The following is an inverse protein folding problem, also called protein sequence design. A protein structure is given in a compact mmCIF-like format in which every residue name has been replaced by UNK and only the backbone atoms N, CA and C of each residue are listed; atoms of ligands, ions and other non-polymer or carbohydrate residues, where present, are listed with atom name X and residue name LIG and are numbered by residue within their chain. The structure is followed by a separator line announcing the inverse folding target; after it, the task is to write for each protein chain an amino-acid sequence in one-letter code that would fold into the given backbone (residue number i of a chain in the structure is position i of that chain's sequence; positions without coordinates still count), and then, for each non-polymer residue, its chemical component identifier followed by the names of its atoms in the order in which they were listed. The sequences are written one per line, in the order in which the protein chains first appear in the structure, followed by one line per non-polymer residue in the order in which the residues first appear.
data_IF_707935582512
#
_entry.id   IF_707935582512
#
_cell.length_a   1.000
_cell.length_b   1.000
_cell.length_c   1.000
_cell.angle_alpha   90.00
_cell.angle_beta   90.00
_cell.angle_gamma   90.00
#
_symmetry.space_group_name_H-M   'P 1'
#
loop_
_entity.id
_entity.type
_entity.pdbx_description
1 polymer ?
#
# COMPACT_ATOMS: atom_id res chain seq x y z
N UNK A 1 20.13 10.91 -3.84
CA UNK A 1 19.64 9.77 -5.14
C UNK A 1 20.02 8.49 -4.18
N UNK A 2 18.54 8.59 -3.60
CA UNK A 2 18.64 6.89 -3.27
C UNK A 2 18.79 6.06 -4.55
N UNK A 3 19.84 5.54 -4.45
CA UNK A 3 20.34 4.24 -5.61
C UNK A 3 19.27 3.62 -5.91
N UNK A 4 19.17 3.06 -6.94
CA UNK A 4 17.95 2.10 -7.40
C UNK A 4 19.31 0.89 -6.97
N UNK A 5 18.46 -0.31 -6.18
CA UNK A 5 19.37 -1.63 -5.62
C UNK A 5 18.95 -2.73 -6.94
N UNK A 6 19.71 -2.70 -7.57
CA UNK A 6 20.62 -3.67 -8.32
C UNK A 6 19.93 -5.07 -7.96
N UNK A 7 18.83 -5.26 -8.41
CA UNK A 7 17.95 -6.53 -7.98
C UNK A 7 17.56 -7.58 -9.37
N UNK A 8 17.73 -9.10 -9.68
CA UNK A 8 17.32 -9.50 -10.62
C UNK A 8 16.38 -11.20 -9.90
N UNK A 9 16.64 -10.92 -8.07
CA UNK A 9 15.86 -12.23 -7.44
C UNK A 9 14.81 -12.36 -7.57
N UNK A 10 14.51 -13.65 -8.11
CA UNK A 10 13.28 -14.36 -7.79
C UNK A 10 12.68 -15.05 -6.56
N UNK A 11 11.25 -14.81 -5.77
CA UNK A 11 11.11 -15.92 -4.65
C UNK A 11 10.24 -16.01 -4.56
N UNK A 12 9.88 -17.02 -4.37
CA UNK A 12 8.22 -18.12 -4.16
C UNK A 12 7.52 -17.23 -2.44
N UNK A 13 6.46 -16.63 -3.11
CA UNK A 13 5.13 -16.73 -1.84
C UNK A 13 4.69 -17.94 -1.31
N UNK A 14 4.80 -17.63 -0.55
CA UNK A 14 4.55 -18.57 1.32
C UNK A 14 3.25 -18.44 1.68
N UNK A 15 2.53 -19.63 2.22
CA UNK A 15 1.02 -19.08 3.09
C UNK A 15 1.22 -18.57 4.38
N UNK A 16 1.17 -17.19 4.52
CA UNK A 16 1.59 -16.46 5.92
C UNK A 16 0.68 -16.71 7.06
N UNK A 17 1.96 -17.19 8.22
CA UNK A 17 1.31 -18.13 9.55
C UNK A 17 1.87 -16.75 10.20
N UNK A 18 1.25 -16.86 11.68
CA UNK A 18 1.80 -15.89 12.79
C UNK A 18 3.20 -16.44 12.80
N UNK A 19 3.86 -17.69 12.70
CA UNK A 19 5.38 -17.91 13.14
C UNK A 19 5.98 -17.98 12.19
N UNK A 20 5.68 -17.87 10.73
CA UNK A 20 6.95 -17.51 9.81
C UNK A 20 6.79 -16.30 9.55
N UNK A 21 6.27 -15.39 9.97
CA UNK A 21 6.02 -13.48 9.88
C UNK A 21 6.72 -13.17 11.26
N UNK A 22 6.83 -13.78 11.89
CA UNK A 22 7.60 -13.05 13.71
C UNK A 22 8.75 -12.46 13.46
N UNK A 23 9.60 -12.89 12.53
CA UNK A 23 10.94 -11.67 12.32
C UNK A 23 10.29 -10.41 11.87
N UNK A 24 9.33 -10.31 11.24
CA UNK A 24 8.32 -8.85 10.62
C UNK A 24 7.61 -8.33 11.16
N UNK A 25 7.18 -9.00 12.06
CA UNK A 25 5.61 -8.44 12.56
C UNK A 25 5.41 -9.24 12.96
N UNK A 26 3.84 -9.17 12.99
CA UNK A 26 2.88 -9.94 13.87
C UNK A 26 1.17 -10.60 12.72
N UNK A 27 0.77 -11.36 12.80
CA UNK A 27 -0.51 -11.67 11.89
C UNK A 27 -1.63 -11.48 13.03
N UNK A 28 -2.42 -11.08 12.40
CA UNK A 28 -4.00 -11.17 13.60
C UNK A 28 -4.77 -12.26 12.39
N UNK A 29 -4.84 -13.55 13.42
CA UNK A 29 -5.10 -14.88 12.41
C UNK A 29 -6.16 -15.32 13.65
N UNK A 30 -7.33 -15.68 13.68
CA UNK A 30 -7.93 -16.11 15.43
C UNK A 30 -7.49 -17.76 14.64
N UNK A 31 -7.34 -17.95 13.64
CA UNK A 31 -7.63 -19.78 13.34
C UNK A 31 -6.16 -20.38 13.82
N UNK A 32 -5.11 -19.85 13.85
CA UNK A 32 -3.71 -20.03 13.81
C UNK A 32 -3.28 -20.00 15.43
N UNK A 33 -3.83 -18.71 15.97
CA UNK A 33 -3.66 -17.72 17.08
C UNK A 33 -4.92 -18.42 18.23
N UNK A 34 -5.94 -18.93 18.07
CA UNK A 34 -6.61 -19.89 19.28
C UNK A 34 -5.97 -20.78 19.92
N UNK A 35 -5.01 -21.46 18.71
CA UNK A 35 -4.26 -22.80 19.66
C UNK A 35 -3.21 -22.47 20.30
N UNK A 36 -2.32 -21.19 19.89
CA UNK A 36 -1.16 -20.56 20.65
C UNK A 36 -1.13 -19.62 21.72
N UNK A 37 -2.43 -18.72 21.46
CA UNK A 37 -2.12 -17.73 22.16
C UNK A 37 -2.93 -17.57 23.45
N UNK A 38 -2.46 -16.60 24.68
CA UNK A 38 -3.28 -17.16 26.14
C UNK A 38 -3.97 -16.46 25.56
N UNK A 39 -5.72 -16.49 26.07
CA UNK A 39 -6.70 -16.80 26.15
C UNK A 39 -8.17 -16.78 27.09
N UNK A 40 -8.88 -16.20 26.83
CA UNK A 40 -9.86 -16.47 28.24
C UNK A 40 -11.29 -16.40 27.18
N UNK A 41 -12.44 -17.07 27.84
CA UNK A 41 -13.80 -17.15 27.72
C UNK A 41 -13.91 -15.28 28.12
N UNK A 42 -15.00 -15.41 27.53
CA UNK A 42 -15.45 -13.74 27.06
C UNK A 42 -17.07 -13.51 26.59
N UNK A 43 -18.46 -13.12 26.85
CA UNK A 43 -19.38 -12.99 26.82
C UNK A 43 -20.44 -13.78 27.35
N UNK A 44 -20.20 -14.18 28.36
CA UNK A 44 -21.02 -15.62 29.09
C UNK A 44 -20.84 -16.66 28.50
N UNK A 45 -19.43 -17.18 27.63
CA UNK A 45 -19.25 -18.54 27.44
C UNK A 45 -18.93 -18.50 25.39
N UNK A 46 -20.04 -16.97 25.01
CA UNK A 46 -20.15 -17.04 23.74
C UNK A 46 -19.00 -16.88 22.87
N UNK A 47 -17.93 -16.04 23.34
CA UNK A 47 -16.81 -15.34 22.61
C UNK A 47 -15.93 -15.87 23.35
N UNK A 48 -14.50 -16.16 22.64
CA UNK A 48 -13.05 -16.01 22.79
C UNK A 48 -12.33 -15.11 22.72
N UNK A 49 -11.31 -14.13 23.89
CA UNK A 49 -10.90 -13.30 23.87
C UNK A 49 -9.64 -13.70 23.87
N UNK A 50 -8.76 -13.51 22.71
CA UNK A 50 -7.20 -13.71 22.21
C UNK A 50 -6.60 -12.53 22.85
N UNK A 51 -5.03 -12.26 23.82
CA UNK A 51 -4.67 -11.43 24.30
C UNK A 51 -3.66 -11.20 23.63
N UNK A 52 -3.49 -10.04 22.88
CA UNK A 52 -1.60 -9.83 22.24
C UNK A 52 -1.66 -10.30 21.01
N UNK A 53 -2.32 -10.33 20.41
CA UNK A 53 -2.35 -11.16 19.11
C UNK A 53 -1.20 -10.67 17.64
N UNK A 54 -1.01 -8.83 18.24
CA UNK A 54 0.08 -8.63 17.54
C UNK A 54 0.58 -7.09 17.55
N UNK A 55 2.03 -6.83 17.55
CA UNK A 55 2.23 -5.84 17.98
C UNK A 55 1.86 -4.44 17.52
N UNK A 56 1.70 -3.29 18.73
CA UNK A 56 1.68 -1.84 18.41
C UNK A 56 2.14 -0.78 19.17
N UNK A 57 3.64 -0.66 18.65
CA UNK A 57 4.84 0.28 19.00
C UNK A 57 4.85 1.23 18.26
N UNK A 58 5.27 2.45 18.51
CA UNK A 58 5.58 3.71 18.33
C UNK A 58 7.04 4.21 19.03
N UNK A 59 8.32 4.70 18.52
CA UNK A 59 9.14 5.16 18.98
C UNK A 59 9.42 6.83 19.27
N UNK A 60 8.45 7.35 17.92
CA UNK A 60 8.52 8.36 18.06
C UNK A 60 7.34 9.95 18.69
N UNK A 61 7.53 10.45 19.56
CA UNK A 61 7.29 11.27 20.70
C UNK A 61 5.67 12.07 19.97
N UNK A 62 6.18 12.54 19.06
CA UNK A 62 5.16 13.52 18.29
C UNK A 62 4.11 12.42 17.21
N UNK A 63 4.02 11.49 17.16
CA UNK A 63 3.75 10.63 16.22
C UNK A 63 2.51 10.57 17.26
N UNK A 64 1.36 10.28 16.24
CA UNK A 64 -0.29 10.13 17.18
C UNK A 64 -0.63 9.06 16.14
N UNK A 65 -1.08 7.86 17.17
CA UNK A 65 -2.23 7.18 16.83
C UNK A 65 -2.89 6.98 15.79
N UNK A 66 -3.42 6.62 14.68
CA UNK A 66 -4.82 6.86 13.76
C UNK A 66 -4.70 5.73 12.77
N UNK A 67 -6.03 5.72 12.46
CA UNK A 67 -6.59 4.85 11.48
C UNK A 67 -6.88 5.39 10.32
N UNK A 68 -6.36 5.14 9.20
CA UNK A 68 -5.86 5.37 7.57
C UNK A 68 -7.16 4.29 7.14
N UNK A 69 -7.77 4.66 5.84
CA UNK A 69 -8.59 3.47 5.31
C UNK A 69 -7.67 3.56 3.46
N UNK A 70 -7.44 2.72 3.20
CA UNK A 70 -6.91 2.52 1.68
C UNK A 70 -7.76 1.49 1.05
N UNK A 71 -7.78 1.82 -0.24
CA UNK A 71 -8.89 0.93 -1.34
C UNK A 71 -7.67 0.64 -1.95
N UNK A 72 -7.73 -0.51 -2.16
CA UNK A 72 -6.47 -1.19 -2.84
C UNK A 72 -7.01 -1.78 -4.02
N UNK A 73 -6.72 -1.26 -5.58
CA UNK A 73 -6.94 -2.89 -6.66
C UNK A 73 -5.62 -3.30 -6.92
N UNK A 74 -6.10 -4.60 -7.45
CA UNK A 74 -4.89 -5.00 -8.03
C UNK A 74 -3.97 -4.95 -8.84
N UNK A 75 -2.72 -4.53 -8.75
CA UNK A 75 -1.84 -4.24 -9.38
C UNK A 75 -1.53 -5.07 -10.60
N UNK A 76 -2.53 -4.82 -11.84
CA UNK A 76 -2.43 -6.19 -13.03
C UNK A 76 -1.43 -5.65 -13.66
N UNK A 77 -0.76 -4.46 -14.02
CA UNK A 77 0.36 -4.31 -15.49
C UNK A 77 1.62 -4.65 -14.58
N UNK A 78 1.59 -5.13 -13.23
CA UNK A 78 3.03 -5.91 -12.65
C UNK A 78 2.58 -7.15 -12.15
N UNK A 79 1.67 -7.80 -12.61
CA UNK A 79 1.03 -9.39 -12.99
C UNK A 79 0.98 -9.77 -13.94
N UNK A 80 1.91 -11.04 -14.10
CA UNK A 80 1.89 -11.59 -15.27
C UNK A 80 1.46 -13.32 -15.03
N UNK A 81 0.26 -13.95 -15.74
CA UNK A 81 -0.63 -14.68 -15.69
C UNK A 81 0.57 -15.63 -16.09
N UNK A 82 1.13 -17.08 -15.77
CA UNK A 82 1.41 -18.21 -16.66
C UNK A 82 0.46 -19.49 -16.38
N UNK A 83 -0.42 -19.28 -16.07
CA UNK A 83 -0.84 -20.34 -15.89
C UNK A 83 -1.33 -21.61 -16.44
N UNK A 84 -1.31 -21.18 -18.16
CA UNK A 84 -1.03 -21.80 -19.25
C UNK A 84 -0.01 -22.65 -19.56
N UNK A 85 0.95 -22.52 -19.16
CA UNK A 85 2.38 -23.20 -18.80
C UNK A 85 2.90 -23.83 -17.99
N UNK A 86 2.90 -23.12 -16.60
CA UNK A 86 3.86 -23.52 -15.26
C UNK A 86 2.75 -23.45 -14.23
N UNK A 87 1.36 -23.18 -14.29
CA UNK A 87 0.58 -23.21 -12.83
C UNK A 87 0.17 -21.80 -12.25
N UNK A 88 0.88 -21.14 -12.88
CA UNK A 88 1.12 -19.58 -11.32
C UNK A 88 1.07 -18.11 -12.10
N UNK A 89 1.08 -17.33 -11.21
CA UNK A 89 1.38 -15.76 -11.57
C UNK A 89 3.06 -15.33 -11.29
N UNK A 90 3.23 -14.67 -11.49
CA UNK A 90 4.31 -13.80 -11.23
C UNK A 90 4.19 -12.24 -11.03
N UNK A 91 4.42 -11.64 -9.95
CA UNK A 91 4.54 -10.22 -9.70
C UNK A 91 6.15 -9.49 -9.35
N UNK A 92 6.14 -8.54 -10.47
CA UNK A 92 7.30 -7.76 -10.39
C UNK A 92 7.06 -6.36 -9.28
N UNK A 93 8.25 -6.54 -8.09
CA UNK A 93 8.19 -5.53 -7.08
C UNK A 93 9.53 -4.53 -7.56
N UNK A 94 8.98 -3.38 -7.53
CA UNK A 94 9.38 -2.08 -7.71
C UNK A 94 10.18 -1.42 -6.84
N UNK A 95 9.82 -1.22 -5.56
CA UNK A 95 9.79 -0.51 -4.33
C UNK A 95 9.80 -1.19 -3.20
N UNK A 96 10.76 -0.72 -2.28
CA UNK A 96 10.23 -1.61 -0.79
C UNK A 96 10.62 -0.45 0.18
N UNK A 97 9.41 0.30 0.57
CA UNK A 97 9.14 1.31 1.43
C UNK A 97 9.48 0.39 3.45
N UNK A 98 9.42 1.81 4.37
CA UNK A 98 9.43 1.33 5.44
C UNK A 98 9.14 2.18 6.57
N UNK A 99 8.74 2.18 7.40
CA UNK A 99 8.38 2.74 9.00
C UNK A 99 9.30 3.45 9.98
N UNK A 100 10.53 4.06 9.85
CA UNK A 100 11.02 3.73 11.29
C UNK A 100 10.59 3.54 12.43
N UNK A 101 9.65 4.33 12.91
CA UNK A 101 9.11 4.67 14.29
C UNK A 101 7.60 4.08 14.13
N UNK A 102 6.86 3.49 13.32
CA UNK A 102 5.88 2.65 13.83
C UNK A 102 5.28 1.59 13.21
N UNK A 103 5.30 0.46 14.06
CA UNK A 103 4.02 -0.74 13.39
C UNK A 103 2.88 -0.17 12.65
N UNK A 104 2.49 -0.31 11.66
CA UNK A 104 1.59 -0.23 10.61
C UNK A 104 0.71 -1.83 10.45
N UNK A 105 -0.54 -1.82 10.61
CA UNK A 105 -1.27 -2.57 10.79
C UNK A 105 -1.82 -2.46 9.65
N UNK A 106 -2.48 -3.50 8.44
CA UNK A 106 -3.66 -3.31 7.20
C UNK A 106 -4.34 -4.66 7.64
N UNK A 107 -5.64 -4.20 7.84
CA UNK A 107 -6.91 -5.36 8.18
C UNK A 107 -7.63 -4.87 6.81
N UNK A 108 -7.49 -6.47 5.92
CA UNK A 108 -8.82 -6.48 4.75
C UNK A 108 -10.16 -6.31 5.61
N UNK A 109 -10.48 -6.02 4.43
CA UNK A 109 -12.12 -5.67 4.95
C UNK A 109 -13.13 -6.03 4.28
N UNK A 110 -14.45 -7.03 4.04
CA UNK A 110 -14.91 -7.30 2.78
C UNK A 110 -14.41 -8.67 2.18
N UNK A 111 -12.93 -9.58 2.26
CA UNK A 111 -12.56 -9.77 1.55
C UNK A 111 -13.17 -11.52 2.43
N UNK A 112 -13.67 -11.98 1.47
CA UNK A 112 -13.73 -14.00 1.72
C UNK A 112 -12.72 -14.15 2.74
N UNK A 113 -12.85 -15.24 3.68
CA UNK A 113 -12.45 -15.57 4.68
C UNK A 113 -11.19 -16.59 4.04
N UNK A 114 -11.60 -17.81 3.39
CA UNK A 114 -10.41 -18.26 2.85
C UNK A 114 -10.30 -17.95 1.47
N UNK A 115 -10.24 -16.91 1.03
CA UNK A 115 -9.76 -16.47 -0.50
C UNK A 115 -8.26 -15.50 -0.36
N UNK A 116 -7.34 -16.02 -0.94
CA UNK A 116 -6.22 -15.48 -0.98
C UNK A 116 -6.66 -13.77 -1.52
N UNK A 117 -6.65 -12.65 -0.39
CA UNK A 117 -7.06 -11.59 -0.47
C UNK A 117 -6.08 -10.61 -1.17
N UNK A 118 -4.66 -10.66 -0.64
CA UNK A 118 -3.66 -9.59 -0.86
C UNK A 118 -2.14 -10.35 -0.70
N UNK A 119 -1.00 -9.77 -1.19
CA UNK A 119 0.50 -10.28 -0.87
C UNK A 119 1.12 -9.18 0.14
N UNK A 120 2.02 -9.69 0.59
CA UNK A 120 2.95 -8.49 1.34
C UNK A 120 4.74 -9.04 0.88
N UNK A 121 5.68 -8.07 0.65
CA UNK A 121 6.82 -8.85 0.61
C UNK A 121 7.80 -8.31 1.78
N UNK A 122 8.38 -8.62 2.57
CA UNK A 122 8.79 -7.77 3.37
C UNK A 122 10.73 -8.39 3.42
N UNK A 123 11.39 -7.54 3.42
CA UNK A 123 12.88 -7.50 4.13
C UNK A 123 13.56 -7.40 5.95
N UNK A 124 14.17 -8.02 6.55
CA UNK A 124 14.93 -7.12 7.41
C UNK A 124 15.98 -6.02 6.95
N UNK A 125 16.26 -4.99 7.84
CA UNK A 125 17.32 -4.16 7.54
C UNK A 125 18.99 -4.84 7.39
N UNK A 126 19.46 -4.56 6.53
CA UNK A 126 20.86 -4.44 6.71
C UNK A 126 21.50 -3.93 7.94
N UNK A 127 22.54 -4.96 8.73
CA UNK A 127 23.41 -4.16 9.68
C UNK A 127 24.54 -3.70 9.70
N UNK A 128 24.17 -2.47 8.73
CA UNK A 128 24.91 -1.28 8.42
C UNK A 128 24.77 0.14 8.42
N UNK A 129 24.99 1.19 8.28
CA UNK A 129 24.69 2.48 8.66
C UNK A 129 23.74 3.01 7.51
N UNK A 130 23.42 2.18 6.63
CA UNK A 130 22.41 2.53 5.56
C UNK A 130 20.99 2.27 5.84
N UNK A 131 21.27 1.19 6.68
CA UNK A 131 19.97 -0.10 6.88
C UNK A 131 18.92 -0.21 5.68
N UNK A 132 19.51 -0.26 4.63
CA UNK A 132 18.97 -0.85 3.52
C UNK A 132 18.62 -2.13 3.67
N UNK A 133 17.33 -2.74 2.40
CA UNK A 133 17.02 -3.92 2.90
C UNK A 133 17.64 -4.90 2.79
N UNK A 134 17.59 -6.20 3.45
CA UNK A 134 18.81 -7.27 3.47
C UNK A 134 17.92 -8.18 1.94
N UNK A 135 18.29 -8.02 0.82
CA UNK A 135 17.75 -8.97 -0.16
C UNK A 135 18.69 -10.11 -0.31
N UNK A 136 19.64 -10.58 0.75
CA UNK A 136 20.24 -12.44 0.67
C UNK A 136 18.60 -13.15 0.80
N UNK A 137 19.73 -14.28 0.66
CA UNK A 137 18.81 -15.19 0.96
C UNK A 137 18.18 -15.46 1.98
N UNK A 138 16.90 -15.99 2.45
CA UNK A 138 16.31 -16.03 3.79
C UNK A 138 16.02 -14.76 4.45
N UNK A 139 16.06 -13.34 3.63
CA UNK A 139 15.96 -12.10 4.94
C UNK A 139 14.90 -11.11 3.55
N UNK A 140 14.49 -12.09 2.66
CA UNK A 140 13.54 -11.06 1.76
C UNK A 140 12.77 -12.01 2.21
N UNK A 141 11.44 -12.42 1.93
CA UNK A 141 10.37 -13.04 1.44
C UNK A 141 9.29 -12.31 1.25
N UNK A 142 8.14 -13.27 0.72
CA UNK A 142 6.61 -12.82 0.10
C UNK A 142 6.15 -13.86 0.74
N UNK A 143 5.29 -13.31 1.31
CA UNK A 143 3.14 -14.27 1.50
C UNK A 143 2.03 -13.98 0.90
N UNK A 144 1.57 -14.99 0.75
CA UNK A 144 0.06 -14.54 0.21
C UNK A 144 -0.62 -14.53 1.67
N UNK A 145 -1.73 -14.07 1.20
CA UNK A 145 -2.19 -13.46 2.91
C UNK A 145 -3.77 -13.61 2.71
N UNK A 146 -4.63 -14.38 3.51
CA UNK A 146 -6.03 -14.66 3.32
C UNK A 146 -6.78 -13.63 3.94
N UNK A 147 -8.24 -13.20 3.64
CA UNK A 147 -8.88 -12.56 3.77
C UNK A 147 -9.30 -12.39 5.01
N UNK A 148 -9.02 -13.33 5.87
CA UNK A 148 -9.37 -13.11 7.62
C UNK A 148 -8.46 -12.97 8.22
N UNK A 149 -7.04 -12.42 7.51
CA UNK A 149 -5.83 -12.36 8.12
C UNK A 149 -5.93 -10.83 8.26
N UNK A 150 -5.06 -10.27 8.73
CA UNK A 150 -4.10 -9.21 9.40
C UNK A 150 -2.88 -9.03 8.84
N UNK A 151 -1.83 -7.89 8.64
CA UNK A 151 -1.04 -8.20 8.74
C UNK A 151 -0.74 -6.64 9.72
N UNK A 152 1.17 -7.18 10.72
CA UNK A 152 1.03 -5.69 11.23
C UNK A 152 2.84 -5.79 10.70
N UNK A 153 3.53 -4.87 9.99
CA UNK A 153 5.30 -5.11 10.16
C UNK A 153 5.60 -4.26 11.47
N UNK A 154 6.82 -4.99 11.62
CA UNK A 154 7.42 -4.29 12.86
C UNK A 154 7.44 -2.58 12.71
N UNK A 155 8.15 -1.92 13.35
CA UNK A 155 8.94 -0.74 13.29
C UNK A 155 10.48 -0.68 12.37
N UNK A 156 10.79 -0.52 11.01
CA UNK A 156 11.53 -0.13 9.95
C UNK A 156 11.61 -1.61 9.68
N UNK A 157 10.45 -2.81 9.63
CA UNK A 157 10.33 -3.76 8.64
C UNK A 157 10.59 -2.56 7.12
N UNK A 158 11.60 -2.87 6.15
CA UNK A 158 10.94 -3.05 4.61
C UNK A 158 9.84 -4.31 3.82
N UNK A 159 8.76 -3.27 3.46
CA UNK A 159 8.16 -3.99 2.49
C UNK A 159 7.75 -3.48 1.85
N UNK A 160 6.79 -4.20 0.06
CA UNK A 160 5.80 -3.39 -0.53
C UNK A 160 4.95 -2.62 -0.04
N UNK A 161 4.65 -1.68 -0.97
CA UNK A 161 3.49 -1.19 -0.50
C UNK A 161 2.43 -2.28 -1.03
N UNK A 162 1.42 -1.89 -0.63
CA UNK A 162 0.05 -2.99 -0.45
C UNK A 162 -0.04 -3.30 -1.76
N UNK A 163 0.15 -5.19 -2.00
CA UNK A 163 -0.58 -5.82 -3.19
C UNK A 163 -2.09 -6.60 -3.03
N UNK A 164 -3.06 -5.43 -3.33
CA UNK A 164 -4.26 -6.22 -3.61
C UNK A 164 -4.21 -7.28 -4.70
N UNK A 165 -4.66 -8.55 -4.44
CA UNK A 165 -5.34 -9.95 -5.28
C UNK A 165 -6.16 -10.20 -5.40
N UNK A 166 -6.89 -11.02 -6.88
CA UNK A 166 -8.42 -11.17 -7.53
C UNK A 166 -9.31 -10.24 -7.40
N UNK A 167 -9.22 -9.11 -6.90
CA UNK A 167 -10.82 -7.89 -6.56
C UNK A 167 -9.74 -7.05 -5.48
N UNK A 168 -10.54 -5.77 -5.86
CA UNK A 168 -10.42 -4.34 -4.65
C UNK A 168 -10.61 -5.28 -3.26
N UNK A 169 -9.73 -4.66 -2.37
CA UNK A 169 -9.49 -4.85 -1.57
C UNK A 169 -9.37 -3.42 -0.41
N UNK A 170 -10.44 -3.04 0.39
CA UNK A 170 -10.36 -2.15 1.22
C UNK A 170 -9.72 -2.75 2.68
N UNK A 171 -8.82 -1.75 2.95
CA UNK A 171 -8.19 -1.89 4.49
C UNK A 171 -8.35 -0.60 5.25
N UNK A 172 -8.67 -1.30 6.48
CA UNK A 172 -8.71 -0.59 7.57
C UNK A 172 -6.85 -0.46 7.96
N UNK A 173 -6.37 0.80 8.44
CA UNK A 173 -4.61 1.10 7.95
C UNK A 173 -4.14 1.20 9.44
N UNK A 174 -3.92 0.89 9.99
CA UNK A 174 -3.79 1.43 11.69
C UNK A 174 -2.02 1.95 11.94
N UNK A 175 -1.66 2.68 12.32
CA UNK A 175 -0.01 3.38 12.41
C UNK A 175 -0.25 4.77 13.25
N UNK A 176 0.97 4.62 13.27
CA UNK A 176 1.61 6.33 14.07
C UNK A 176 2.36 7.31 13.35
N UNK A 177 1.54 7.95 13.00
CA UNK A 177 2.58 9.33 11.78
C UNK A 177 2.67 10.39 12.79
N UNK A 178 3.77 11.15 12.74
CA UNK A 178 4.09 12.84 13.00
C UNK A 178 3.59 13.60 12.23
N UNK A 179 2.90 13.13 10.59
CA UNK A 179 2.43 14.39 9.59
C UNK A 179 3.72 14.84 8.70
N UNK A 180 4.75 14.37 8.94
CA UNK A 180 5.99 14.48 7.86
C UNK A 180 6.77 13.25 7.78
N UNK A 181 6.52 13.09 6.59
CA UNK A 181 6.33 12.27 5.84
C UNK A 181 7.93 11.75 5.05
N UNK A 182 9.16 12.83 5.88
CA UNK A 182 10.63 12.29 5.44
C UNK A 182 10.84 11.87 6.85
N UNK A 183 10.10 11.66 7.93
CA UNK A 183 10.28 10.96 9.33
C UNK A 183 9.19 9.97 9.46
N UNK A 184 8.08 9.88 8.27
CA UNK A 184 7.29 8.56 8.89
C UNK A 184 7.25 7.62 8.20
N UNK A 185 8.20 7.64 6.89
CA UNK A 185 8.49 6.96 5.78
C UNK A 185 9.67 6.82 5.13
N UNK A 186 10.33 6.08 4.77
CA UNK A 186 11.80 5.81 4.09
C UNK A 186 11.16 4.56 2.67
N UNK A 187 12.06 4.88 1.28
CA UNK A 187 11.40 4.14 0.42
C UNK A 187 13.08 3.81 -0.05
N UNK A 188 12.78 3.03 -1.01
CA UNK A 188 14.08 2.66 -1.83
C UNK A 188 13.38 2.03 -3.16
N UNK A 189 14.07 2.33 -4.60
CA UNK A 189 13.52 1.81 -5.80
C UNK A 189 14.20 0.45 -5.69
N UNK A 190 14.09 -0.37 -6.62
CA UNK A 190 14.58 -1.76 -7.22
C UNK A 190 14.75 -2.00 -8.65
N UNK A 191 15.38 -2.41 -9.20
CA UNK A 191 15.75 -2.92 -10.22
C UNK A 191 14.55 -3.66 -10.93
N UNK A 192 14.37 -5.02 -10.55
CA UNK A 192 12.87 -5.78 -10.41
C UNK A 192 13.13 -6.91 -9.22
N UNK A 193 12.32 -7.29 -8.56
CA UNK A 193 12.44 -8.08 -7.55
C UNK A 193 10.95 -8.88 -8.21
N UNK A 194 11.29 -9.99 -8.71
CA UNK A 194 10.29 -11.29 -9.41
C UNK A 194 9.16 -12.13 -8.11
N UNK A 195 8.51 -12.10 -8.22
CA UNK A 195 7.91 -13.46 -7.04
C UNK A 195 6.95 -13.70 -7.96
N UNK A 196 7.09 -15.09 -7.43
CA UNK A 196 5.86 -16.29 -7.72
C UNK A 196 4.88 -16.27 -6.85
N UNK A 197 3.86 -16.28 -6.86
CA UNK A 197 2.87 -17.07 -6.58
C UNK A 197 1.87 -17.85 -7.21
N UNK A 198 0.74 -18.70 -6.59
CA UNK A 198 0.06 -19.14 -6.60
C UNK A 198 -1.39 -18.45 -6.07
N UNK A 199 -2.21 -18.56 -7.12
CA UNK A 199 -3.34 -18.77 -6.28
C UNK A 199 -4.39 -19.83 -6.21
N UNK A 200 -4.57 -20.25 -4.77
CA UNK A 200 -5.63 -21.69 -5.01
C UNK A 200 -7.21 -21.59 -6.05
N UNK A 201 -7.33 -22.13 -6.68
CA UNK A 201 -8.75 -22.82 -7.11
C UNK A 201 -9.75 -22.89 -6.30
N UNK A 202 -9.65 -21.63 -5.89
CA UNK A 202 -11.40 -21.95 -4.70
C UNK A 202 -12.77 -22.44 -6.15
N UNK A 203 -13.28 -23.04 -6.42
CA UNK A 203 -14.21 -23.49 -6.73
C UNK A 203 -14.61 -21.62 -7.00
N UNK A 204 -15.07 -21.64 -8.20
CA UNK A 204 -16.23 -20.52 -8.62
C UNK A 204 -16.68 -19.55 -7.43
N UNK A 205 -17.06 -18.92 -7.01
CA UNK A 205 -17.74 -18.07 -5.95
C UNK A 205 -18.86 -17.55 -6.94
N UNK A 206 -19.59 -18.95 -7.29
CA UNK A 206 -20.80 -18.36 -8.24
C UNK A 206 -20.63 -17.77 -9.69
N UNK A 207 -20.18 -18.99 -10.62
CA UNK A 207 -20.27 -18.10 -11.57
C UNK A 207 -21.32 -17.22 -12.21
N UNK A 208 -20.60 -15.95 -11.97
CA UNK A 208 -20.76 -14.76 -12.16
C UNK A 208 -20.56 -14.49 -13.52
N UNK A 209 -21.34 -14.45 -14.37
CA UNK A 209 -21.88 -13.95 -15.74
C UNK A 209 -21.40 -12.74 -15.90
N UNK A 210 -20.14 -12.01 -16.93
CA UNK A 210 -19.80 -11.27 -17.46
C UNK A 210 -20.65 -10.29 -17.51
N UNK A 211 -21.41 -9.26 -16.77
CA UNK A 211 -22.10 -8.64 -16.93
C UNK A 211 -22.15 -8.12 -18.01
N UNK A 212 -23.52 -8.28 -18.81
CA UNK A 212 -23.49 -7.79 -20.51
C UNK A 212 -23.20 -6.44 -20.62
N UNK A 213 -23.11 -5.66 -21.34
CA UNK A 213 -22.58 -4.43 -21.44
C UNK A 213 -24.00 -3.39 -21.12
N UNK A 214 -24.99 -4.46 -21.84
CA UNK A 214 -26.19 -3.68 -21.82
C UNK A 214 -26.60 -3.76 -20.08
N UNK A 215 -26.43 -5.05 -19.19
CA UNK A 215 -26.85 -5.30 -17.56
C UNK A 215 -26.15 -3.86 -16.97
N UNK A 216 -24.93 -3.35 -17.76
CA UNK A 216 -24.43 -2.59 -16.86
C UNK A 216 -24.72 -0.95 -17.63
N UNK A 217 -25.29 -0.64 -18.43
CA UNK A 217 -25.96 0.60 -19.18
C UNK A 217 -27.44 0.49 -18.12
N UNK A 218 -27.78 -0.47 -18.66
CA UNK A 218 -29.16 -0.61 -17.27
C UNK A 218 -28.81 -0.16 -15.82
N UNK A 219 -27.97 -0.65 -15.19
CA UNK A 219 -27.45 -0.23 -13.94
C UNK A 219 -26.76 1.07 -13.70
N UNK A 220 -26.57 1.65 -14.36
CA UNK A 220 -25.84 2.84 -14.60
C UNK A 220 -26.92 3.80 -14.89
N UNK A 221 -28.43 3.73 -15.46
CA UNK A 221 -29.42 4.50 -15.38
C UNK A 221 -29.87 4.45 -13.98
N UNK A 222 -29.67 3.74 -12.76
CA UNK A 222 -30.40 3.30 -11.87
C UNK A 222 -30.04 4.43 -10.97
N UNK A 223 -28.31 5.27 -11.08
CA UNK A 223 -27.38 6.10 -10.30
C UNK A 223 -27.40 7.29 -10.97
N UNK A 224 -28.38 7.84 -11.73
CA UNK A 224 -28.52 8.82 -12.40
C UNK A 224 -29.72 9.69 -11.33
N UNK A 225 -28.55 10.32 -10.89
CA UNK A 225 -29.10 11.43 -9.25
C UNK A 225 -28.25 12.27 -8.54
N UNK A 226 -28.33 13.15 -8.09
CA UNK A 226 -27.33 13.71 -6.95
C UNK A 226 -27.48 12.66 -5.98
N UNK A 227 -25.82 12.50 -5.39
CA UNK A 227 -26.36 11.55 -4.00
C UNK A 227 -27.54 11.88 -3.00
N UNK A 228 -27.98 11.36 -2.64
CA UNK A 228 -28.92 11.55 -1.28
C UNK A 228 -28.06 11.10 0.00
N UNK A 229 -27.96 12.09 0.15
CA UNK A 229 -27.32 12.17 1.64
C UNK A 229 -28.55 11.78 2.98
N UNK A 230 -28.32 10.96 3.86
CA UNK A 230 -29.40 10.35 4.66
C UNK A 230 -29.06 11.98 5.64
N UNK A 231 -30.20 12.11 5.84
CA UNK A 231 -30.62 13.27 6.79
C UNK A 231 -31.03 12.46 8.15
N UNK A 232 -29.82 12.79 9.29
CA UNK A 232 -30.41 12.31 10.41
C UNK A 232 -30.23 12.84 11.56
N UNK A 233 -30.93 14.13 11.56
CA UNK A 233 -31.18 15.05 13.32
C UNK A 233 -29.75 15.66 13.25
N UNK A 234 -29.50 16.94 13.18
CA UNK A 234 -29.91 18.20 14.40
C UNK A 234 -28.55 18.12 15.35
N UNK A 235 -27.41 18.75 15.24
CA UNK A 235 -27.25 19.39 16.35
C UNK A 235 -26.27 20.53 15.07
N UNK A 236 -27.25 21.95 15.29
CA UNK A 236 -26.37 23.17 15.22
C UNK A 236 -24.99 23.30 15.55
N UNK A 237 -24.26 23.76 15.10
CA UNK A 237 -22.89 24.34 15.50
C UNK A 237 -22.68 25.37 13.95
N UNK A 238 -22.96 26.62 13.86
CA UNK A 238 -22.38 27.76 13.42
C UNK A 238 -21.47 28.03 14.30
N UNK A 239 -20.29 27.97 12.92
CA UNK A 239 -18.99 28.82 13.27
C UNK A 239 -18.96 28.90 11.47
N UNK A 240 -18.85 30.61 11.54
CA UNK A 240 -18.89 31.31 10.05
C UNK A 240 -17.19 31.61 10.30
N UNK A 241 -16.57 30.78 9.17
CA UNK A 241 -14.93 31.83 8.78
C UNK A 241 -14.86 30.58 6.97
N UNK A 242 -15.48 30.67 6.27
CA UNK A 242 -15.69 30.81 4.79
C UNK A 242 -14.20 31.12 5.11
N UNK A 243 -13.62 30.73 4.90
CA UNK A 243 -12.33 30.69 4.22
C UNK A 243 -11.73 29.55 3.33
N UNK A 244 -12.20 28.95 2.25
CA UNK A 244 -11.83 28.13 1.45
C UNK A 244 -10.19 28.83 1.10
N UNK A 245 -9.18 28.70 1.09
CA UNK A 245 -7.50 28.72 0.52
C UNK A 245 -7.72 27.92 -0.30
N UNK A 246 -7.95 28.40 -1.83
CA UNK A 246 -7.42 27.83 -2.99
C UNK A 246 -6.17 27.87 -3.43
N UNK A 247 -5.39 26.03 -2.96
CA UNK A 247 -4.11 25.92 -2.95
C UNK A 247 -4.07 26.48 -4.28
N UNK A 248 -3.71 27.50 -4.88
CA UNK A 248 -3.34 27.73 -5.98
C UNK A 248 -1.43 27.31 -6.51
N UNK A 249 -1.72 27.23 -7.70
CA UNK A 249 -0.57 26.58 -8.12
C UNK A 249 0.98 27.06 -7.89
N UNK A 250 1.76 26.24 -7.12
CA UNK A 250 2.75 27.01 -6.44
C UNK A 250 3.46 27.53 -7.46
N UNK A 251 4.15 28.64 -7.70
CA UNK A 251 5.06 28.30 -7.80
C UNK A 251 6.95 28.80 -7.55
N UNK A 252 7.82 28.86 -8.11
CA UNK A 252 9.11 29.25 -8.03
C UNK A 252 9.48 30.71 -6.54
N UNK A 253 8.28 31.66 -6.64
CA UNK A 253 8.37 32.45 -5.37
C UNK A 253 7.45 31.79 -3.86
N UNK A 254 6.93 30.80 -3.73
CA UNK A 254 6.01 30.43 -2.66
C UNK A 254 7.30 30.23 -1.31
N UNK A 255 7.86 29.99 -0.02
CA UNK A 255 7.98 29.55 0.82
C UNK A 255 7.88 28.15 1.07
N UNK A 256 7.02 27.45 0.83
CA UNK A 256 6.95 26.02 1.03
C UNK A 256 6.97 25.33 -0.19
N UNK A 257 8.16 26.30 -1.36
CA UNK A 257 8.26 25.49 -2.03
C UNK A 257 9.78 24.91 -1.95
N UNK A 258 9.46 22.94 -1.43
CA UNK A 258 10.72 22.67 -1.48
C UNK A 258 10.70 21.77 -2.70
N UNK A 259 11.75 22.10 -3.04
CA UNK A 259 12.57 21.79 -4.82
C UNK A 259 12.72 19.97 -4.24
N UNK A 260 13.05 19.29 -3.06
CA UNK A 260 12.54 18.15 -3.21
C UNK A 260 11.59 17.64 -3.24
N UNK A 261 10.33 17.91 -2.13
CA UNK A 261 9.05 17.46 -2.81
C UNK A 261 8.44 17.68 -4.21
N UNK A 262 9.18 18.80 -4.96
CA UNK A 262 9.01 18.65 -6.29
C UNK A 262 9.18 17.70 -6.90
N UNK A 263 10.76 17.14 -6.83
CA UNK A 263 11.06 16.39 -7.50
C UNK A 263 10.71 15.44 -7.43
N UNK A 264 10.22 14.47 -5.75
CA UNK A 264 9.30 13.33 -5.34
C UNK A 264 8.23 13.33 -6.22
N UNK A 265 7.29 14.52 -6.30
CA UNK A 265 5.54 14.40 -7.00
C UNK A 265 5.85 14.64 -8.50
N UNK A 266 7.04 14.77 -9.14
CA UNK A 266 7.81 14.62 -10.86
C UNK A 266 7.84 13.23 -10.77
N UNK A 267 8.99 12.49 -10.55
CA UNK A 267 9.29 11.44 -10.17
C UNK A 267 8.16 10.25 -10.15
N UNK A 268 7.15 10.53 -8.86
CA UNK A 268 6.35 9.64 -8.34
C UNK A 268 5.16 10.16 -9.64
N UNK A 269 5.03 11.20 -10.37
CA UNK A 269 3.75 11.39 -11.46
C UNK A 269 4.24 10.62 -12.48
N UNK A 270 5.32 10.82 -12.71
CA UNK A 270 6.07 10.10 -14.14
C UNK A 270 6.01 8.25 -13.82
N UNK A 271 6.04 7.76 -12.79
CA UNK A 271 6.61 6.26 -12.27
C UNK A 271 4.83 5.61 -12.42
N UNK A 272 3.93 6.70 -11.92
CA UNK A 272 2.48 6.17 -11.47
C UNK A 272 1.41 6.56 -13.03
N UNK A 273 2.35 7.11 -13.96
CA UNK A 273 1.85 7.33 -15.78
C UNK A 273 0.89 8.37 -15.82
N UNK A 274 0.66 9.49 -14.61
CA UNK A 274 0.48 10.65 -14.91
C UNK A 274 0.86 11.51 -15.53
N UNK A 275 1.34 11.26 -16.85
CA UNK A 275 2.23 11.55 -17.80
C UNK A 275 1.98 13.53 -17.71
N UNK A 276 0.72 13.76 -18.18
CA UNK A 276 0.79 15.05 -18.49
C UNK A 276 0.64 15.94 -17.17
N UNK A 277 -0.13 15.99 -15.46
CA UNK A 277 0.68 15.95 -15.06
C UNK A 277 2.17 16.14 -14.42
N UNK A 278 3.02 14.83 -14.37
CA UNK A 278 4.47 14.88 -14.96
C UNK A 278 5.01 16.29 -15.82
N UNK A 279 4.51 16.22 -16.93
CA UNK A 279 4.88 17.21 -17.91
C UNK A 279 4.53 18.77 -16.93
N UNK A 280 3.61 19.35 -16.42
CA UNK A 280 3.13 19.94 -15.88
C UNK A 280 4.27 19.92 -14.47
N UNK A 281 4.60 19.45 -13.35
CA UNK A 281 5.55 19.54 -12.59
C UNK A 281 6.73 20.18 -12.95
N UNK A 282 7.30 19.11 -13.82
CA UNK A 282 8.53 19.27 -14.33
C UNK A 282 8.52 20.82 -14.93
N UNK A 283 7.39 21.42 -15.35
CA UNK A 283 7.64 23.15 -15.65
C UNK A 283 7.17 23.32 -14.79
N UNK A 284 7.11 23.61 -13.46
CA UNK A 284 7.44 24.12 -12.09
C UNK A 284 8.84 23.98 -11.63
N UNK A 285 9.46 23.24 -12.33
CA UNK A 285 11.10 23.24 -11.33
C UNK A 285 12.03 24.42 -12.17
N UNK A 286 12.48 24.62 -10.93
CA UNK A 286 13.50 25.77 -11.37
C UNK A 286 14.97 25.94 -12.48
N UNK A 287 14.82 27.42 -13.31
CA UNK A 287 15.66 26.32 -14.36
C UNK A 287 17.14 26.42 -13.76
N UNK A 288 17.41 27.57 -12.88
CA UNK A 288 18.76 27.64 -11.86
C UNK A 288 19.16 26.64 -11.04
N UNK A 289 18.38 25.53 -10.75
CA UNK A 289 18.75 24.66 -9.95
C UNK A 289 19.60 23.20 -10.34
N UNK A 290 20.55 22.94 -9.41
CA UNK A 290 21.21 21.55 -9.80
C UNK A 290 20.61 20.60 -10.49
N UNK A 291 19.74 20.49 -10.23
CA UNK A 291 18.45 18.97 -10.50
C UNK A 291 17.88 19.43 -11.74
N UNK A 292 17.95 20.52 -12.27
CA UNK A 292 16.90 20.70 -13.37
C UNK A 292 17.59 20.18 -14.91
N UNK A 293 18.74 19.50 -15.33
CA UNK A 293 18.85 18.97 -16.29
C UNK A 293 18.42 17.54 -15.86
N UNK A 294 18.27 17.17 -14.98
CA UNK A 294 17.61 15.70 -14.37
C UNK A 294 15.88 15.16 -14.95
N UNK A 295 15.36 16.84 -14.26
CA UNK A 295 14.54 16.96 -14.27
C UNK A 295 13.89 17.25 -15.90
N UNK A 296 14.74 17.49 -16.70
CA UNK A 296 13.89 17.65 -18.74
C UNK A 296 13.97 16.25 -19.26
N UNK A 297 14.56 15.62 -18.35
CA UNK A 297 15.10 14.13 -18.96
C UNK A 297 13.76 13.15 -19.00
N UNK A 298 13.36 13.66 -17.46
CA UNK A 298 11.93 13.15 -17.33
C UNK A 298 10.67 14.02 -17.79
N UNK A 299 10.42 15.15 -18.24
CA UNK A 299 9.84 16.03 -18.68
C UNK A 299 9.66 15.28 -20.29
N UNK A 300 10.80 15.12 -20.65
CA UNK A 300 10.91 14.71 -22.50
C UNK A 300 10.28 13.23 -22.88
N UNK A 301 11.10 12.34 -21.70
CA UNK A 301 10.33 10.67 -21.66
C UNK A 301 9.25 10.79 -21.23
N UNK A 302 8.28 11.69 -20.52
CA UNK A 302 6.75 12.02 -20.24
C UNK A 302 5.88 12.81 -21.21
N UNK A 303 6.57 13.26 -22.23
CA UNK A 303 6.30 13.56 -23.74
C UNK A 303 6.06 13.07 -24.62
N UNK A 304 6.92 12.08 -24.94
CA UNK A 304 6.98 10.92 -25.38
C UNK A 304 5.52 10.37 -25.42
N UNK A 305 5.40 10.04 -23.95
CA UNK A 305 4.50 8.93 -23.57
C UNK A 305 2.87 10.18 -23.81
N UNK A 306 3.36 11.20 -23.64
CA UNK A 306 1.75 11.93 -23.88
C UNK A 306 1.60 11.94 -25.19
N UNK A 307 1.61 12.42 -26.43
CA UNK A 307 1.48 11.78 -27.78
C UNK A 307 1.26 10.17 -28.15
#
# INVERSE_FOLDING_TARGET
MLSTLKTTKLIVAEPVTPSNFKPFGGVISSKEQLETAKQTSANYGTATKLYNVSPIVCTHEDAKAQWNMFRCSPPLHLITDHTEEDGGFTYESRVLERHPHSTQTFLPLGRPADSIAYMVIVAESLDDELKLPDLREGKIKAFTVRGDQAITYNNATWHAPMIALNDVTDFAVFIHETGNNSLDTEEVALETLTVEFSLEKHEDPVNRKKQSEEEFLEEKEKYKGPPVIPTGRDKTIQNDNNKTEDVGAITSGDPRFDVKQLKYSIERAYYTREYKKCVELCNAFPQDHKMFKEIEQVREKAQDKCT
#
